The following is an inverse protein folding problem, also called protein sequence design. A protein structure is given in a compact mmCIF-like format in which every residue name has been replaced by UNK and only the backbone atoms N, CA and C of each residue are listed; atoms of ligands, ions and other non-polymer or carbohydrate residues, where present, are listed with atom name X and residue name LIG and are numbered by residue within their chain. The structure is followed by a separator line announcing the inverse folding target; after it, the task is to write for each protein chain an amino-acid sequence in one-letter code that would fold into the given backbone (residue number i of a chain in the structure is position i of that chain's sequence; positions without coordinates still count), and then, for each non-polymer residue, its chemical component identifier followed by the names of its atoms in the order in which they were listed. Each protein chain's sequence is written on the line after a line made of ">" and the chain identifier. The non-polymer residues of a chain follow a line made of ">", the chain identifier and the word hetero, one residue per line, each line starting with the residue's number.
data_IF_333601607504
#
_entry.id   IF_333601607504
#
_cell.length_a   1.000
_cell.length_b   1.000
_cell.length_c   1.000
_cell.angle_alpha   90.00
_cell.angle_beta   90.00
_cell.angle_gamma   90.00
#
_symmetry.space_group_name_H-M   'P 1'
#
loop_
_entity.id
_entity.type
_entity.pdbx_description
1 polymer ?
#
# COMPACT_ATOMS: atom_id res chain seq x y z
N UNK A 1 11.00 9.41 15.60
CA UNK A 1 10.35 10.37 14.60
C UNK A 1 9.55 9.56 13.76
N UNK A 2 8.36 9.35 13.65
CA UNK A 2 7.29 8.62 13.04
C UNK A 2 7.56 9.20 11.67
N UNK A 3 8.38 7.99 11.04
CA UNK A 3 8.84 7.60 9.51
C UNK A 3 7.84 6.56 9.03
N UNK A 4 7.42 7.05 7.65
CA UNK A 4 6.21 6.46 6.82
C UNK A 4 7.25 5.31 5.64
N UNK A 5 7.26 3.82 5.61
CA UNK A 5 7.86 3.19 4.80
C UNK A 5 6.64 2.66 3.73
N UNK A 6 7.30 2.89 2.23
CA UNK A 6 6.57 2.18 1.25
C UNK A 6 6.76 0.66 1.14
N UNK A 7 5.90 -0.39 1.45
CA UNK A 7 5.88 -1.49 1.99
C UNK A 7 5.51 -2.51 0.17
N UNK A 8 4.74 -1.74 -0.28
CA UNK A 8 4.15 -2.75 -1.42
C UNK A 8 3.54 -1.30 -2.25
N UNK A 9 4.25 -1.73 -3.45
CA UNK A 9 3.26 -0.85 -5.01
C UNK A 9 2.23 -1.55 -5.50
N UNK A 10 0.96 -1.45 -6.03
CA UNK A 10 -0.28 -1.83 -6.64
C UNK A 10 0.00 -1.31 -8.08
N UNK A 11 -0.52 -1.78 -8.97
CA UNK A 11 -0.65 -1.42 -10.59
C UNK A 11 -2.62 -0.87 -10.25
N UNK A 12 -3.05 -1.54 -9.46
CA UNK A 12 -4.28 -1.05 -9.45
C UNK A 12 -5.16 -0.07 -8.14
N UNK A 13 -6.05 0.36 -8.58
CA UNK A 13 -6.34 0.93 -6.89
C UNK A 13 -7.55 -0.44 -6.29
N UNK A 14 -8.01 -1.00 -7.01
CA UNK A 14 -8.25 -2.30 -6.07
C UNK A 14 -7.63 -3.41 -5.55
N UNK A 15 -6.44 -3.20 -5.79
CA UNK A 15 -5.34 -4.33 -5.06
C UNK A 15 -4.81 -3.24 -3.73
N UNK A 16 -4.68 -2.55 -4.31
CA UNK A 16 -3.93 -1.44 -2.84
C UNK A 16 -5.20 -1.06 -2.06
N UNK A 17 -6.27 -1.20 -2.57
CA UNK A 17 -7.58 -0.78 -1.23
C UNK A 17 -7.83 -2.28 -0.33
N UNK A 18 -7.66 -3.51 -1.46
CA UNK A 18 -7.78 -4.64 -0.62
C UNK A 18 -6.61 -5.11 0.29
N UNK A 19 -5.07 -4.63 -0.40
CA UNK A 19 -3.99 -5.11 0.59
C UNK A 19 -4.21 -3.99 1.91
N UNK A 20 -4.61 -2.53 1.68
CA UNK A 20 -4.55 -1.59 2.68
C UNK A 20 -5.57 -2.20 3.75
N UNK A 21 -6.64 -2.85 3.36
CA UNK A 21 -8.26 -3.01 4.07
C UNK A 21 -7.67 -4.70 5.08
N UNK A 22 -6.31 -5.58 4.55
CA UNK A 22 -6.06 -6.27 5.28
C UNK A 22 -5.45 -5.78 6.22
N UNK A 23 -4.32 -4.82 5.93
CA UNK A 23 -3.62 -4.36 7.18
C UNK A 23 -4.07 -3.74 8.60
N UNK A 24 -5.12 -2.74 8.11
CA UNK A 24 -6.19 -2.32 8.84
C UNK A 24 -6.66 -3.66 9.69
N UNK A 25 -7.10 -4.75 9.41
CA UNK A 25 -7.65 -5.80 9.78
C UNK A 25 -6.67 -6.71 10.66
N UNK A 26 -5.49 -6.50 10.52
CA UNK A 26 -4.26 -6.52 11.46
C UNK A 26 -3.68 -5.48 12.92
N UNK A 27 -4.82 -4.22 12.52
CA UNK A 27 -4.72 -3.16 13.55
C UNK A 27 -3.59 -2.28 12.93
N UNK A 28 -2.43 -2.66 11.62
CA UNK A 28 -1.54 -1.66 11.47
C UNK A 28 -2.34 -0.77 10.49
N UNK A 29 -1.65 0.55 11.05
CA UNK A 29 -1.62 1.78 10.20
C UNK A 29 -1.31 1.96 8.78
N UNK A 30 -2.04 1.90 7.39
CA UNK A 30 -1.72 2.15 6.01
C UNK A 30 -2.28 2.83 5.61
N UNK A 31 -1.33 3.93 4.98
CA UNK A 31 -2.00 5.13 3.64
C UNK A 31 -1.69 4.72 2.47
N UNK A 32 -2.90 4.84 1.46
CA UNK A 32 -2.48 4.08 0.00
C UNK A 32 -2.26 5.59 -0.57
N UNK A 33 -0.77 5.89 -1.34
CA UNK A 33 -1.05 6.92 -2.63
C UNK A 33 -0.74 6.97 -3.78
N UNK A 34 -2.03 7.18 -4.20
CA UNK A 34 -1.83 7.12 -5.65
C UNK A 34 -2.43 7.92 -6.15
N UNK A 35 -1.52 8.48 -7.45
CA UNK A 35 -2.06 9.38 -8.32
C UNK A 35 -3.22 9.80 -9.07
N UNK A 36 -4.31 8.90 -8.56
CA UNK A 36 -5.84 9.13 -8.66
C UNK A 36 -6.37 10.53 -8.72
N UNK A 37 -5.66 12.03 -8.53
CA UNK A 37 -6.22 13.22 -8.98
C UNK A 37 -5.57 14.67 -9.29
N UNK A 38 -5.17 14.31 -10.09
CA UNK A 38 -5.12 15.37 -10.83
C UNK A 38 -4.36 15.79 -12.30
N UNK A 39 -4.97 16.06 -13.92
CA UNK A 39 -4.64 15.68 -14.84
C UNK A 39 -3.26 16.68 -15.12
N UNK A 40 -2.61 16.57 -16.11
CA UNK A 40 -2.06 16.97 -16.98
C UNK A 40 -0.79 17.21 -17.25
N UNK A 41 -0.05 15.94 -16.76
CA UNK A 41 1.26 15.65 -17.40
C UNK A 41 1.66 13.96 -18.03
N UNK A 42 1.34 14.04 -19.49
CA UNK A 42 1.46 12.74 -20.44
C UNK A 42 2.53 12.26 -20.83
N UNK A 43 3.66 12.78 -20.24
CA UNK A 43 5.05 12.50 -20.30
C UNK A 43 6.00 11.69 -19.24
N UNK A 44 5.64 11.59 -17.60
CA UNK A 44 6.44 11.47 -17.01
C UNK A 44 5.68 10.93 -16.06
N UNK A 45 4.14 9.97 -15.90
CA UNK A 45 3.34 9.66 -15.08
C UNK A 45 3.72 7.81 -15.04
N UNK A 46 4.63 7.64 -16.54
CA UNK A 46 4.69 6.57 -16.80
C UNK A 46 5.19 5.59 -15.48
N UNK A 47 3.98 4.49 -15.16
CA UNK A 47 4.39 3.41 -13.94
C UNK A 47 4.35 4.13 -12.02
N UNK A 48 3.76 5.21 -12.21
CA UNK A 48 3.62 5.23 -10.78
C UNK A 48 2.07 4.62 -10.21
N UNK A 49 2.15 3.46 -10.39
CA UNK A 49 0.86 2.73 -9.11
C UNK A 49 0.83 3.17 -7.70
N UNK A 50 -0.57 2.71 -7.53
CA UNK A 50 -0.95 2.85 -5.61
C UNK A 50 0.06 2.46 -4.95
N UNK A 51 1.19 3.41 -4.17
CA UNK A 51 2.02 2.61 -3.10
C UNK A 51 1.49 2.85 -1.76
N UNK A 52 1.58 1.72 -1.22
CA UNK A 52 1.03 1.53 0.35
C UNK A 52 1.80 1.72 1.10
N UNK A 53 1.41 2.30 2.38
CA UNK A 53 2.71 2.97 2.94
C UNK A 53 2.52 2.98 4.86
N UNK A 54 2.99 2.08 5.74
CA UNK A 54 2.56 2.24 6.61
C UNK A 54 3.69 2.54 7.77
N UNK A 55 3.55 2.70 9.08
CA UNK A 55 4.73 3.40 9.82
C UNK A 55 5.90 2.47 9.45
N UNK A 56 7.21 2.80 9.61
CA UNK A 56 8.60 1.72 9.82
C UNK A 56 8.43 0.86 11.11
N UNK A 57 8.12 1.00 12.01
CA UNK A 57 8.07 -0.18 13.40
C UNK A 57 7.14 -1.05 13.01
N UNK A 58 6.36 -0.71 11.54
CA UNK A 58 4.77 -2.03 11.82
C UNK A 58 5.50 -2.30 10.18
N UNK A 59 6.25 -2.09 9.17
CA UNK A 59 7.11 -2.29 8.01
C UNK A 59 7.14 -4.07 7.55
N UNK A 60 7.66 -4.40 8.97
CA UNK A 60 8.07 -6.25 8.55
C UNK A 60 6.73 -7.00 8.89
N UNK A 61 6.35 -6.39 9.78
CA UNK A 61 5.17 -7.27 10.33
C UNK A 61 3.99 -7.10 8.85
N UNK A 62 3.56 -5.53 8.11
CA UNK A 62 2.79 -5.47 7.27
C UNK A 62 3.38 -6.71 5.78
N UNK A 63 4.84 -6.34 6.03
CA UNK A 63 5.20 -7.26 4.65
C UNK A 63 4.81 -8.60 5.02
N UNK A 64 4.87 -9.10 6.43
CA UNK A 64 4.42 -10.56 6.37
C UNK A 64 3.01 -10.64 6.58
N UNK A 65 2.28 -9.80 6.68
CA UNK A 65 0.63 -10.14 6.23
C UNK A 65 0.59 -9.93 4.81
N UNK A 66 1.25 -9.35 3.95
CA UNK A 66 0.95 -9.30 2.65
C UNK A 66 1.43 -10.39 1.81
N UNK A 67 2.37 -10.91 2.25
CA UNK A 67 2.75 -12.45 1.78
C UNK A 67 1.78 -13.18 2.58
N UNK A 68 1.66 -13.43 3.81
CA UNK A 68 0.70 -14.37 3.82
C UNK A 68 -0.72 -14.53 2.93
N UNK A 69 -0.46 -15.93 1.82
CA UNK A 69 -1.83 -16.23 1.63
C UNK A 69 -3.26 -16.06 2.28
N UNK A 70 -4.60 -15.24 1.69
CA UNK A 70 -5.50 -16.02 3.03
C UNK A 70 -5.35 -17.16 3.43
N UNK A 71 -5.01 -17.50 4.79
CA UNK A 71 -5.15 -18.95 5.30
C UNK A 71 -6.43 -19.62 4.90
N UNK A 72 -6.92 -20.09 3.48
CA UNK A 72 -7.84 -21.13 3.85
C UNK A 72 -8.46 -21.66 4.68
N UNK A 73 -9.16 -21.48 6.28
CA UNK A 73 -9.24 -22.71 6.89
C UNK A 73 -10.83 -23.00 6.69
#
# INVERSE_FOLDING_TARGET
>A
MSQMTVVRTFFDQVGADFAQALLRAEGIESVVMGDGASGWQPMLTSINGFKLCVMDSDAEEAISVLNSPPVEG
#
